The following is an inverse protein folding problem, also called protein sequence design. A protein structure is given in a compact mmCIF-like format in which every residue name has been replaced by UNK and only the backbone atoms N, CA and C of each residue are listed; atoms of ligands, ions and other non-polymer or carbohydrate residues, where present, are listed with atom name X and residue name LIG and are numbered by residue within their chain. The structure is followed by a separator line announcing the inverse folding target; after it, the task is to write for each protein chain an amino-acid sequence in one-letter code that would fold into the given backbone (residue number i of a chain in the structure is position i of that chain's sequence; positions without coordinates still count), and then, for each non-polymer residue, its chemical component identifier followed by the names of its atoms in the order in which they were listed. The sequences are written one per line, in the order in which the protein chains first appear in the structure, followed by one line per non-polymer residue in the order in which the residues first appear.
data_IF_123501859339
#
_entry.id   IF_123501859339
#
_cell.length_a   1.000
_cell.length_b   1.000
_cell.length_c   1.000
_cell.angle_alpha   90.00
_cell.angle_beta   90.00
_cell.angle_gamma   90.00
#
_symmetry.space_group_name_H-M   'P 1'
#
loop_
_entity.id
_entity.type
_entity.pdbx_description
1 polymer ?
#
# COMPACT_ATOMS: atom_id res chain seq x y z
N UNK A 1 -16.87 -13.63 7.63
CA UNK A 1 -17.82 -13.03 9.37
C UNK A 1 -19.58 -13.12 9.18
N UNK A 2 -19.97 -13.90 9.58
CA UNK A 2 -21.11 -14.71 9.07
C UNK A 2 -21.89 -13.77 10.25
N UNK A 3 -22.49 -13.03 10.11
CA UNK A 3 -23.51 -11.76 10.93
C UNK A 3 -24.91 -12.54 11.33
N UNK A 4 -25.00 -12.11 12.68
CA UNK A 4 -26.87 -12.34 12.88
C UNK A 4 -26.64 -13.97 13.54
N UNK A 5 -25.43 -14.04 14.58
CA UNK A 5 -25.43 -14.82 15.01
C UNK A 5 -26.76 -15.33 15.97
N UNK A 6 -27.27 -14.45 16.35
CA UNK A 6 -28.35 -14.53 17.63
C UNK A 6 -29.75 -15.26 16.99
N UNK A 7 -29.87 -14.99 15.33
CA UNK A 7 -30.68 -15.95 14.93
C UNK A 7 -30.61 -17.34 14.27
N UNK A 8 -29.67 -17.84 14.90
CA UNK A 8 -28.75 -18.65 14.34
C UNK A 8 -27.59 -19.21 14.21
N UNK A 9 -27.20 -20.63 13.84
CA UNK A 9 -25.96 -20.67 13.91
C UNK A 9 -26.28 -20.98 12.27
N UNK A 10 -24.74 -20.32 11.34
CA UNK A 10 -24.80 -20.70 10.44
C UNK A 10 -23.29 -21.52 10.08
N UNK A 11 -23.14 -22.57 9.24
CA UNK A 11 -22.13 -23.32 9.05
C UNK A 11 -21.31 -22.73 8.21
N UNK A 12 -20.19 -22.20 8.18
CA UNK A 12 -19.31 -22.02 7.61
C UNK A 12 -19.01 -23.27 6.45
N UNK A 13 -18.52 -22.22 5.05
CA UNK A 13 -17.85 -23.28 3.96
C UNK A 13 -16.86 -23.68 4.57
N UNK A 14 -16.27 -25.34 4.73
CA UNK A 14 -15.14 -25.93 4.82
C UNK A 14 -14.01 -24.77 4.47
N UNK A 15 -13.88 -24.31 3.70
CA UNK A 15 -12.75 -24.11 2.83
C UNK A 15 -12.66 -22.72 3.09
N UNK A 16 -13.19 -21.59 4.19
CA UNK A 16 -12.96 -20.52 4.50
C UNK A 16 -13.38 -20.52 5.97
N UNK A 17 -11.86 -19.73 6.40
CA UNK A 17 -11.89 -19.24 7.66
C UNK A 17 -12.78 -17.88 7.82
N UNK A 18 -14.08 -18.84 9.42
CA UNK A 18 -15.02 -17.70 9.30
C UNK A 18 -15.19 -17.49 10.96
N UNK A 19 -15.81 -16.33 11.37
CA UNK A 19 -15.92 -15.86 12.41
C UNK A 19 -17.39 -15.70 12.65
N UNK A 20 -17.96 -16.01 13.48
CA UNK A 20 -19.80 -15.83 14.00
C UNK A 20 -20.02 -14.53 15.10
N UNK A 21 -20.35 -13.14 14.19
CA UNK A 21 -21.25 -12.57 14.93
C UNK A 21 -22.51 -11.67 15.25
N UNK A 22 -22.38 -11.12 15.97
CA UNK A 22 -24.26 -10.84 16.13
C UNK A 22 -23.99 -9.16 16.55
N UNK A 23 -23.99 -8.15 15.39
CA UNK A 23 -24.07 -6.70 15.45
C UNK A 23 -24.95 -5.88 16.60
N UNK A 24 -26.47 -7.08 16.64
CA UNK A 24 -26.97 -6.41 17.56
C UNK A 24 -26.66 -6.76 19.08
N UNK A 25 -25.98 -7.97 19.79
CA UNK A 25 -26.28 -8.72 20.72
C UNK A 25 -24.46 -8.08 21.22
N UNK A 26 -23.98 -7.82 19.98
CA UNK A 26 -21.86 -7.42 20.35
C UNK A 26 -21.44 -9.23 20.54
N UNK A 27 -22.16 -10.12 20.73
CA UNK A 27 -21.29 -11.01 20.44
C UNK A 27 -20.57 -11.47 19.27
N UNK A 28 -19.03 -11.64 19.25
CA UNK A 28 -18.13 -12.36 18.49
C UNK A 28 -17.35 -10.99 18.02
N UNK A 29 -17.97 -9.94 18.12
CA UNK A 29 -17.40 -8.14 17.75
C UNK A 29 -15.68 -8.09 18.35
N UNK A 30 -15.33 -8.28 19.78
CA UNK A 30 -14.60 -8.52 20.41
C UNK A 30 -13.46 -9.42 19.70
N UNK A 31 -14.12 -10.55 19.40
CA UNK A 31 -12.92 -11.84 18.75
C UNK A 31 -12.78 -11.29 16.88
N UNK A 32 -13.74 -10.95 16.57
CA UNK A 32 -13.67 -10.22 14.90
C UNK A 32 -12.18 -8.99 15.15
N UNK A 33 -12.22 -8.04 16.45
CA UNK A 33 -11.86 -6.77 16.46
C UNK A 33 -10.20 -7.73 16.81
N UNK A 34 -10.10 -8.53 17.63
CA UNK A 34 -8.60 -8.57 17.96
C UNK A 34 -7.97 -9.96 16.60
N UNK A 35 -8.89 -10.85 15.86
CA UNK A 35 -8.42 -11.07 14.61
C UNK A 35 -7.97 -9.85 13.46
N UNK A 36 -8.25 -9.09 13.30
CA UNK A 36 -8.27 -8.02 12.37
C UNK A 36 -6.68 -7.62 13.16
N UNK A 37 -6.67 -6.88 14.51
CA UNK A 37 -5.76 -6.62 14.86
C UNK A 37 -4.46 -7.33 15.00
N UNK A 38 -4.38 -9.18 15.19
CA UNK A 38 -3.65 -9.68 14.70
C UNK A 38 -2.91 -10.41 13.11
N UNK A 39 -3.77 -9.70 12.35
CA UNK A 39 -3.84 -10.10 11.21
C UNK A 39 -2.90 -8.42 10.79
N UNK A 40 -3.32 -7.01 10.89
CA UNK A 40 -2.59 -6.13 10.90
C UNK A 40 -1.34 -6.11 11.49
N UNK A 41 -1.11 -6.99 12.75
CA UNK A 41 0.01 -6.95 13.46
C UNK A 41 1.32 -7.74 12.72
N UNK A 42 0.71 -9.32 12.25
CA UNK A 42 1.65 -10.06 11.26
C UNK A 42 1.94 -9.14 9.62
N UNK A 43 0.68 -8.48 9.14
CA UNK A 43 1.29 -8.51 7.88
C UNK A 43 2.24 -6.34 7.88
N UNK A 44 2.21 -5.77 8.92
CA UNK A 44 2.68 -4.79 9.10
C UNK A 44 4.18 -5.20 9.96
N UNK A 45 4.52 -6.25 10.74
CA UNK A 45 5.13 -6.20 11.52
C UNK A 45 6.92 -6.51 10.78
N UNK A 46 6.90 -6.50 9.23
CA UNK A 46 8.24 -6.59 8.59
C UNK A 46 8.37 -4.77 8.69
N UNK A 47 8.04 -3.86 8.38
CA UNK A 47 8.22 -2.61 7.80
C UNK A 47 8.48 -1.83 8.85
N UNK A 48 9.63 -1.92 8.43
CA UNK A 48 10.89 -0.57 9.22
C UNK A 48 9.92 0.78 8.81
N UNK A 49 9.94 1.32 9.69
CA UNK A 49 9.35 2.41 9.87
C UNK A 49 10.46 3.69 9.23
N UNK A 50 10.04 4.87 8.62
CA UNK A 50 8.32 5.22 8.28
C UNK A 50 7.88 4.42 7.42
N UNK A 51 6.94 3.36 7.22
CA UNK A 51 5.99 2.76 5.75
C UNK A 51 6.01 4.04 5.04
N UNK A 52 5.97 3.75 4.02
CA UNK A 52 5.42 3.97 2.56
C UNK A 52 3.86 4.20 2.63
N UNK A 53 3.42 5.02 3.18
CA UNK A 53 2.01 5.21 3.53
C UNK A 53 1.11 6.10 2.54
N UNK A 54 1.81 7.29 1.97
CA UNK A 54 1.62 7.79 0.42
C UNK A 54 1.28 6.95 -0.64
N UNK A 55 0.41 6.73 -1.85
CA UNK A 55 0.92 6.37 -2.87
C UNK A 55 1.17 6.80 -3.83
N UNK A 56 1.55 8.05 -3.67
CA UNK A 56 2.52 8.94 -4.63
C UNK A 56 4.42 8.68 -4.83
N UNK A 57 4.30 8.25 -3.04
CA UNK A 57 6.07 7.71 -2.63
C UNK A 57 5.74 6.53 -2.57
N UNK A 58 4.97 5.71 -2.96
CA UNK A 58 5.19 4.25 -3.33
C UNK A 58 5.17 3.89 -5.20
N UNK A 59 4.37 4.95 -5.63
CA UNK A 59 4.65 4.76 -7.25
C UNK A 59 6.16 5.59 -7.50
N UNK A 60 6.35 6.80 -6.68
CA UNK A 60 7.97 6.61 -7.39
C UNK A 60 8.92 5.84 -7.02
N UNK A 61 9.32 5.08 -5.34
CA UNK A 61 9.60 4.17 -5.40
C UNK A 61 9.69 2.85 -6.64
N UNK A 62 8.67 2.44 -7.34
CA UNK A 62 7.83 1.20 -7.87
C UNK A 62 8.86 2.22 -9.13
N UNK A 63 8.93 3.56 -9.24
CA UNK A 63 9.45 3.85 -10.74
C UNK A 63 11.20 3.55 -10.37
N UNK A 64 11.57 3.93 -9.34
CA UNK A 64 12.65 3.97 -9.47
C UNK A 64 13.56 2.53 -9.50
N UNK A 65 12.82 1.51 -8.78
CA UNK A 65 13.13 0.22 -8.57
C UNK A 65 12.88 -0.55 -10.02
N UNK A 66 12.40 -0.18 -10.78
CA UNK A 66 11.98 -0.73 -11.99
C UNK A 66 13.29 -0.19 -12.81
N UNK A 67 13.86 0.78 -13.00
CA UNK A 67 14.78 1.92 -13.92
C UNK A 67 16.36 1.46 -12.93
N UNK A 68 16.22 1.37 -11.94
CA UNK A 68 17.37 0.61 -11.33
C UNK A 68 17.30 -1.09 -11.96
N UNK A 69 16.69 -1.97 -11.87
CA UNK A 69 16.57 -3.13 -12.27
C UNK A 69 16.92 -3.21 -13.69
N UNK A 70 16.18 -2.09 -15.25
CA UNK A 70 16.45 -2.20 -15.66
C UNK A 70 18.23 -1.78 -16.42
N UNK A 71 18.64 -0.88 -15.56
CA UNK A 71 20.28 -0.18 -15.59
C UNK A 71 21.29 -1.64 -15.43
N UNK A 72 20.50 -2.58 -14.48
CA UNK A 72 21.69 -3.56 -14.02
C UNK A 72 21.62 -4.51 -14.73
N UNK A 73 20.32 -4.66 -15.67
CA UNK A 73 20.44 -5.53 -16.62
C UNK A 73 21.55 -5.32 -18.22
N UNK A 74 21.20 -3.82 -18.19
CA UNK A 74 21.75 -3.52 -19.25
C UNK A 74 23.39 -3.34 -18.93
N UNK A 75 23.80 -3.23 -17.72
CA UNK A 75 25.45 -2.45 -17.24
C UNK A 75 26.97 -3.44 -18.22
N UNK A 76 26.77 -4.50 -18.09
CA UNK A 76 27.65 -5.33 -18.93
C UNK A 76 27.26 -5.20 -20.65
N UNK A 77 26.15 -4.66 -21.17
CA UNK A 77 25.78 -5.20 -22.50
C UNK A 77 25.29 -3.42 -23.51
N UNK A 78 25.00 -2.57 -22.49
CA UNK A 78 24.73 -1.28 -23.30
C UNK A 78 25.31 0.39 -21.61
N UNK A 79 26.63 0.29 -21.33
CA UNK A 79 26.72 0.94 -20.15
C UNK A 79 26.05 2.33 -19.97
N UNK A 80 26.22 3.10 -21.16
CA UNK A 80 25.66 4.31 -21.70
C UNK A 80 24.03 4.17 -21.10
N UNK A 81 23.39 2.76 -21.92
CA UNK A 81 22.17 3.42 -21.44
C UNK A 81 21.50 2.64 -19.96
N UNK A 82 22.31 1.91 -19.60
CA UNK A 82 22.51 1.63 -17.90
C UNK A 82 22.73 2.92 -17.19
N UNK A 83 23.48 3.91 -17.50
CA UNK A 83 23.95 5.23 -17.14
C UNK A 83 22.73 6.24 -16.75
N UNK A 84 21.72 6.14 -17.95
CA UNK A 84 20.56 6.58 -18.61
C UNK A 84 19.49 6.18 -17.71
N UNK A 85 19.18 4.85 -17.45
CA UNK A 85 18.48 3.86 -16.14
C UNK A 85 18.84 4.13 -15.00
N UNK A 86 20.13 4.24 -14.58
CA UNK A 86 20.37 5.13 -13.29
C UNK A 86 19.97 6.46 -13.15
N UNK A 87 20.55 7.12 -13.80
CA UNK A 87 19.55 8.54 -13.85
C UNK A 87 18.24 8.76 -13.60
N UNK A 88 17.39 8.26 -13.96
CA UNK A 88 15.54 7.92 -14.13
C UNK A 88 15.69 7.55 -12.93
N UNK A 89 16.27 6.59 -12.17
CA UNK A 89 16.14 5.66 -10.76
C UNK A 89 16.63 6.90 -9.81
N UNK A 90 17.81 8.10 -10.13
CA UNK A 90 18.27 9.03 -9.44
C UNK A 90 16.89 10.13 -9.25
N UNK A 91 16.21 10.03 -10.49
CA UNK A 91 15.07 11.37 -10.72
C UNK A 91 14.26 11.11 -9.49
N UNK A 92 13.46 9.81 -9.96
CA UNK A 92 12.39 9.12 -9.00
C UNK A 92 12.54 9.12 -7.69
N UNK A 93 13.89 9.02 -7.31
CA UNK A 93 14.23 9.14 -5.90
C UNK A 93 14.48 10.52 -5.31
N UNK A 94 14.72 11.57 -5.67
CA UNK A 94 14.88 12.46 -5.87
C UNK A 94 13.44 13.29 -5.28
N UNK A 95 12.39 13.20 -6.29
CA UNK A 95 11.22 13.34 -5.68
C UNK A 95 10.09 12.84 -4.70
N UNK A 96 10.73 11.76 -3.99
CA UNK A 96 10.32 11.14 -2.82
C UNK A 96 10.96 11.84 -1.67
N UNK A 97 12.46 12.49 -1.78
CA UNK A 97 13.20 13.10 -0.97
C UNK A 97 12.85 14.76 -0.97
N UNK A 98 11.98 14.90 -1.36
CA UNK A 98 11.54 16.70 -1.52
C UNK A 98 12.01 17.37 -2.95
N UNK A 99 12.58 16.92 -4.07
CA UNK A 99 12.54 17.70 -4.94
C UNK A 99 11.13 17.74 -6.03
N UNK A 100 10.86 18.79 -5.76
CA UNK A 100 9.38 19.28 -6.57
C UNK A 100 9.19 19.34 -7.74
N UNK A 101 8.09 18.30 -8.16
CA UNK A 101 8.06 18.24 -9.62
C UNK A 101 7.12 19.14 -10.06
N UNK A 102 6.77 18.98 -11.11
CA UNK A 102 5.68 19.94 -12.13
C UNK A 102 4.41 19.31 -11.33
N UNK A 103 4.50 17.68 -11.20
CA UNK A 103 3.12 17.17 -10.90
C UNK A 103 2.83 17.51 -9.18
N UNK A 104 3.63 17.36 -8.58
CA UNK A 104 3.49 17.91 -7.12
C UNK A 104 3.14 19.31 -7.05
N UNK A 105 2.90 20.46 -8.01
CA UNK A 105 2.83 21.84 -7.90
C UNK A 105 1.24 21.70 -8.20
N UNK A 106 1.00 20.84 -9.53
CA UNK A 106 -0.77 20.31 -9.45
C UNK A 106 -1.54 20.05 -8.88
N UNK A 107 -0.81 18.92 -8.40
CA UNK A 107 -1.38 17.86 -7.05
C UNK A 107 -1.72 19.11 -5.83
N UNK A 108 -0.97 19.98 -5.38
CA UNK A 108 -1.11 21.24 -4.61
C UNK A 108 -2.37 22.25 -4.93
N UNK A 109 -1.79 22.81 -6.25
CA UNK A 109 -2.96 23.48 -6.56
C UNK A 109 -4.29 23.15 -7.01
N UNK A 110 -4.27 21.76 -7.09
CA UNK A 110 -5.94 21.12 -7.17
C UNK A 110 -6.28 20.38 -5.87
N UNK A 111 -5.71 20.36 -4.57
CA UNK A 111 -5.61 19.66 -3.75
C UNK A 111 -7.23 20.78 -2.85
N UNK A 112 -6.40 22.03 -3.19
CA UNK A 112 -7.92 22.91 -2.52
C UNK A 112 -9.03 22.75 -3.54
N UNK A 113 -9.02 22.05 -4.20
CA UNK A 113 -10.29 22.33 -4.79
C UNK A 113 -11.35 21.32 -4.83
N UNK A 114 -12.45 21.77 -3.77
CA UNK A 114 -13.55 20.52 -3.44
C UNK A 114 -14.10 20.32 -4.55
N UNK A 115 -14.15 19.07 -5.13
CA UNK A 115 -15.23 18.40 -5.95
C UNK A 115 -16.54 18.40 -5.74
N UNK A 116 -17.11 19.08 -6.03
CA UNK A 116 -18.48 19.19 -5.88
C UNK A 116 -19.11 20.35 -4.83
N UNK A 117 -18.62 21.98 -5.23
CA UNK A 117 -19.66 23.20 -4.57
C UNK A 117 -19.96 22.92 -6.08
#
# INVERSE_FOLDING_TARGET
VLNKADLGAVTPAPELEALTVSTTTGRGLTELHDWIAARLARDLSGADFPAVTRERHRRRLAEALAAVDAGRRALDLAPEMAGDDLRRAADALARVTGAIGVEDILGEVFSSFCIGK
#
